data_IF_468323184001
#
_entry.id   IF_468323184001
#
_cell.length_a   1.000
_cell.length_b   1.000
_cell.length_c   1.000
_cell.angle_alpha   90.00
_cell.angle_beta   90.00
_cell.angle_gamma   90.00
#
_symmetry.space_group_name_H-M   'P 1'
#
loop_
_entity.id
_entity.type
_entity.pdbx_description
1 polymer ?
#
# COMPACT_ATOMS: atom_id res chain seq x y z
N UNK A 1 17.45 1.22 9.91
CA UNK A 1 16.08 1.42 10.93
C UNK A 1 14.63 0.82 9.29
N UNK A 2 14.21 0.00 9.62
CA UNK A 2 13.28 -0.61 8.89
C UNK A 2 12.25 0.77 8.60
N UNK A 3 11.40 0.41 7.50
CA UNK A 3 10.72 1.41 7.31
C UNK A 3 9.55 1.26 7.65
N UNK A 4 9.22 0.13 8.81
CA UNK A 4 8.12 -0.26 9.23
C UNK A 4 7.96 0.63 10.41
N UNK A 5 9.01 0.86 11.23
CA UNK A 5 8.91 1.72 12.35
C UNK A 5 8.85 3.74 12.28
N UNK A 6 8.69 3.72 11.12
CA UNK A 6 8.73 5.01 10.56
C UNK A 6 7.33 5.43 10.47
N UNK A 7 6.24 4.09 9.50
CA UNK A 7 4.75 3.74 9.28
C UNK A 7 4.18 3.57 10.91
N UNK A 8 4.78 2.91 11.50
CA UNK A 8 4.23 2.38 12.66
C UNK A 8 4.05 3.61 13.61
N UNK A 9 5.61 4.59 13.64
CA UNK A 9 5.11 5.79 14.71
C UNK A 9 4.09 6.77 13.35
N UNK A 10 4.06 6.80 12.36
CA UNK A 10 3.51 8.00 11.18
C UNK A 10 1.84 7.33 11.49
N UNK A 11 1.54 5.84 11.91
CA UNK A 11 0.64 5.29 12.31
C UNK A 11 -0.10 5.69 13.56
N UNK A 12 0.67 5.75 14.63
CA UNK A 12 -0.06 5.91 16.00
C UNK A 12 -0.45 7.48 16.22
N UNK A 13 0.39 8.24 15.31
CA UNK A 13 -0.31 10.45 15.57
C UNK A 13 -1.32 10.37 14.57
N UNK A 14 -1.69 9.12 13.86
CA UNK A 14 -2.67 9.50 12.90
C UNK A 14 -4.64 9.53 12.90
N UNK A 15 -4.70 10.41 12.75
CA UNK A 15 -6.32 10.15 13.07
C UNK A 15 -6.73 9.35 12.04
N UNK A 16 -7.65 8.81 12.91
CA UNK A 16 -8.11 7.09 12.13
C UNK A 16 -8.62 6.97 10.59
N UNK A 17 -9.26 8.03 10.67
CA UNK A 17 -9.65 8.21 9.17
C UNK A 17 -8.27 8.15 7.83
N UNK A 18 -6.81 8.87 8.22
CA UNK A 18 -5.92 9.15 7.69
C UNK A 18 -5.50 7.52 7.46
N UNK A 19 -5.53 6.77 8.46
CA UNK A 19 -4.97 5.52 8.07
C UNK A 19 -5.81 4.31 7.83
N UNK A 20 -7.13 4.62 7.59
CA UNK A 20 -7.77 3.77 6.70
C UNK A 20 -7.78 4.18 5.55
N UNK A 21 -7.68 5.67 4.99
CA UNK A 21 -7.32 5.98 3.41
C UNK A 21 -5.28 5.36 3.42
N UNK A 22 -4.62 5.77 3.78
CA UNK A 22 -3.55 4.87 4.12
C UNK A 22 -3.82 3.86 3.29
N UNK A 23 -4.51 2.96 4.18
CA UNK A 23 -4.42 1.34 3.96
C UNK A 23 -5.35 1.29 2.58
N UNK A 24 -5.88 1.76 2.28
CA UNK A 24 -7.36 1.73 1.24
C UNK A 24 -6.18 1.45 -0.14
N UNK A 25 -5.23 3.23 -0.47
CA UNK A 25 -4.06 3.55 -0.76
C UNK A 25 -3.30 2.23 -1.04
N UNK A 26 -2.39 1.53 -0.16
CA UNK A 26 -1.66 0.61 -0.46
C UNK A 26 -2.19 -0.47 -1.03
N UNK A 27 -3.44 -1.01 -0.87
CA UNK A 27 -4.12 -2.06 -1.67
C UNK A 27 -4.42 -2.00 -2.59
N UNK A 28 -4.94 -0.28 -2.80
CA UNK A 28 -4.97 -0.17 -4.33
C UNK A 28 -3.88 -0.09 -5.22
N UNK A 29 -2.50 0.10 -4.93
CA UNK A 29 -0.99 -0.24 -5.39
C UNK A 29 -1.10 -1.52 -5.92
N UNK A 30 -1.04 -2.30 -4.84
CA UNK A 30 -0.90 -3.59 -4.86
C UNK A 30 -1.67 -4.08 -6.06
N UNK A 31 -2.73 -4.11 -6.33
CA UNK A 31 -4.09 -4.66 -6.94
C UNK A 31 -3.65 -4.23 -8.18
N UNK A 32 -2.84 -2.99 -8.66
CA UNK A 32 -2.53 -2.35 -9.99
C UNK A 32 -1.58 -3.21 -10.48
N UNK A 33 -0.69 -2.74 -9.10
CA UNK A 33 0.42 -3.65 -9.74
C UNK A 33 0.42 -5.24 -10.17
N UNK A 34 -0.33 -6.16 -8.93
CA UNK A 34 -0.50 -7.25 -9.62
C UNK A 34 -1.24 -7.53 -10.82
N UNK A 35 -1.97 -6.73 -11.32
CA UNK A 35 -2.86 -6.38 -12.45
C UNK A 35 -2.14 -6.45 -13.69
N UNK A 36 -0.74 -5.33 -13.51
CA UNK A 36 -0.08 -5.26 -14.24
C UNK A 36 1.38 -6.12 -14.65
N UNK A 37 1.15 -7.38 -13.32
CA UNK A 37 2.42 -8.20 -13.56
C UNK A 37 1.24 -9.65 -14.53
N UNK A 38 -0.10 -9.65 -13.99
CA UNK A 38 -0.67 -10.67 -14.81
C UNK A 38 -0.70 -10.27 -16.36
N UNK A 39 -1.32 -8.68 -16.62
CA UNK A 39 -1.44 -8.31 -18.35
C UNK A 39 0.01 -8.64 -18.99
N UNK A 40 1.26 -8.61 -18.69
CA UNK A 40 2.40 -9.04 -18.95
C UNK A 40 2.79 -9.65 -19.04
N UNK A 41 2.08 -11.44 -17.91
CA UNK A 41 1.95 -12.40 -18.62
C UNK A 41 1.67 -13.08 -19.40
N UNK A 42 0.37 -12.85 -19.95
CA UNK A 42 -0.26 -12.91 -21.34
C UNK A 42 -0.13 -12.47 -22.63
N UNK A 43 0.80 -11.58 -22.54
CA UNK A 43 1.43 -11.25 -23.67
C UNK A 43 2.95 -11.67 -24.08
N UNK A 44 3.37 -12.26 -23.14
CA UNK A 44 4.79 -13.00 -23.60
C UNK A 44 4.54 -14.53 -24.40
#
# INVERSE_FOLDING_TARGET
MSIDRFIIKKLDNCHEQTRINLVKLFQLRIQRAEKAENNNHKTG
#
